data_IF_105939118312
#
_entry.id   IF_105939118312
#
_cell.length_a   1.000
_cell.length_b   1.000
_cell.length_c   1.000
_cell.angle_alpha   90.00
_cell.angle_beta   90.00
_cell.angle_gamma   90.00
#
_symmetry.space_group_name_H-M   'P 1'
#
loop_
_entity.id
_entity.type
_entity.pdbx_description
1 polymer ?
#
# COMPACT_ATOMS: atom_id res chain seq x y z
N UNK A 1 6.76 2.05 -3.66
CA UNK A 1 5.53 1.47 -3.17
C UNK A 1 4.75 1.01 -3.95
N UNK A 2 4.49 1.44 -5.15
CA UNK A 2 3.39 0.51 -5.84
C UNK A 2 3.84 -0.82 -6.98
N UNK A 3 5.35 -0.77 -6.51
CA UNK A 3 5.51 -2.57 -6.75
C UNK A 3 5.53 -3.32 -5.15
N UNK A 4 5.30 -2.95 -4.09
CA UNK A 4 4.97 -3.54 -2.74
C UNK A 4 3.07 -3.91 -3.16
N UNK A 5 2.94 -2.53 -3.49
CA UNK A 5 0.93 -3.19 -3.58
C UNK A 5 0.74 -3.88 -4.41
N UNK A 6 1.45 -3.92 -5.78
CA UNK A 6 1.35 -4.19 -6.59
C UNK A 6 1.22 -6.30 -6.67
N UNK A 7 2.33 -6.01 -5.60
CA UNK A 7 2.65 -7.91 -5.14
C UNK A 7 1.42 -8.48 -4.35
N UNK A 8 0.68 -7.56 -3.78
CA UNK A 8 -0.12 -7.96 -2.84
C UNK A 8 -1.46 -8.04 -3.31
N UNK A 9 -1.50 -6.65 -4.17
CA UNK A 9 -3.31 -6.69 -4.55
C UNK A 9 -3.54 -6.77 -6.13
N UNK A 10 -2.14 -7.28 -7.04
CA UNK A 10 -2.19 -7.42 -8.09
C UNK A 10 -2.64 -6.04 -8.95
N UNK A 11 -2.59 -5.81 -10.73
CA UNK A 11 -2.47 -4.98 -11.10
C UNK A 11 -3.46 -3.46 -10.44
N UNK A 12 -2.77 -2.33 -10.53
CA UNK A 12 -3.85 -1.15 -10.09
C UNK A 12 -4.64 -0.79 -11.02
N UNK A 13 -5.64 -1.40 -11.03
CA UNK A 13 -7.00 -0.98 -11.72
C UNK A 13 -7.90 -0.76 -10.71
N UNK A 14 -8.99 0.73 -10.82
CA UNK A 14 -9.44 1.15 -10.09
C UNK A 14 -10.53 0.60 -10.13
N UNK A 15 -11.33 -0.16 -11.48
CA UNK A 15 -12.35 -1.08 -12.00
C UNK A 15 -12.06 -2.54 -12.43
N UNK A 16 -12.91 -3.53 -12.72
CA UNK A 16 -12.17 -4.73 -13.05
C UNK A 16 -12.45 -4.75 -14.45
N UNK A 17 -13.09 -3.39 -15.34
CA UNK A 17 -13.39 -3.24 -17.01
C UNK A 17 -11.61 -2.54 -17.61
N UNK A 18 -10.94 -2.15 -16.41
CA UNK A 18 -9.57 -1.42 -17.14
C UNK A 18 -8.27 -2.29 -16.31
N UNK A 19 -8.84 -3.70 -16.11
CA UNK A 19 -7.84 -4.20 -15.11
C UNK A 19 -7.52 -5.23 -16.62
N UNK A 20 -6.05 -5.44 -17.31
CA UNK A 20 -5.61 -6.34 -17.51
C UNK A 20 -6.09 -7.95 -17.42
N UNK A 21 -6.10 -7.88 -16.10
CA UNK A 21 -5.87 -9.28 -15.40
C UNK A 21 -7.50 -10.23 -15.67
N UNK A 22 -8.47 -8.84 -15.88
CA UNK A 22 -10.19 -9.10 -16.13
C UNK A 22 -10.38 -10.33 -17.00
N UNK A 23 -10.54 -11.77 -16.83
CA UNK A 23 -11.12 -12.70 -17.39
C UNK A 23 -11.93 -12.54 -18.39
N UNK A 24 -13.05 -11.59 -18.12
CA UNK A 24 -14.06 -11.48 -19.26
C UNK A 24 -14.32 -9.44 -19.44
N UNK A 25 -13.75 -9.94 -20.95
CA UNK A 25 -13.90 -8.17 -21.32
C UNK A 25 -15.25 -7.68 -20.92
N UNK A 26 -15.65 -6.93 -20.06
CA UNK A 26 -16.80 -5.96 -20.30
C UNK A 26 -17.19 -5.39 -21.62
N UNK A 27 -18.58 -6.18 -21.60
CA UNK A 27 -19.76 -5.86 -22.79
C UNK A 27 -20.00 -4.58 -23.46
N UNK A 28 -19.59 -3.55 -21.83
CA UNK A 28 -19.95 -1.90 -22.35
C UNK A 28 -18.75 -1.64 -22.36
N UNK A 29 -17.52 -1.95 -22.67
CA UNK A 29 -16.39 -1.44 -22.67
C UNK A 29 -16.03 -0.25 -24.03
N UNK A 30 -17.30 -0.71 -24.51
CA UNK A 30 -16.30 0.75 -25.81
C UNK A 30 -17.72 1.57 -25.85
N UNK A 31 -19.18 1.98 -25.25
CA UNK A 31 -19.54 2.45 -25.04
C UNK A 31 -19.88 3.39 -23.46
N UNK A 32 -18.70 2.44 -22.87
CA UNK A 32 -18.81 3.02 -21.55
C UNK A 32 -18.03 4.62 -21.49
N UNK A 33 -18.60 5.47 -21.36
CA UNK A 33 -18.22 7.16 -21.10
C UNK A 33 -16.97 7.02 -20.33
N UNK A 34 -17.73 6.58 -19.03
CA UNK A 34 -16.94 6.38 -17.63
C UNK A 34 -15.30 5.64 -17.60
N UNK A 35 -15.02 4.70 -18.74
CA UNK A 35 -14.28 3.25 -19.26
C UNK A 35 -12.86 4.66 -18.91
N UNK A 36 -12.80 5.79 -19.76
CA UNK A 36 -11.66 6.65 -19.99
C UNK A 36 -11.70 7.24 -18.82
N UNK A 37 -12.45 7.52 -18.16
CA UNK A 37 -12.28 8.06 -16.90
C UNK A 37 -11.43 7.09 -15.51
N UNK A 38 -12.12 5.52 -15.52
CA UNK A 38 -11.15 5.06 -14.94
C UNK A 38 -9.74 4.35 -15.85
N UNK A 39 -9.72 4.56 -16.80
CA UNK A 39 -7.86 4.06 -17.25
C UNK A 39 -7.43 5.42 -16.64
N UNK A 40 -7.18 6.65 -16.92
CA UNK A 40 -6.68 7.36 -16.30
C UNK A 40 -6.86 7.62 -15.22
N UNK A 41 -7.35 7.59 -14.16
CA UNK A 41 -7.14 7.51 -12.65
C UNK A 41 -6.58 6.31 -12.51
N UNK A 42 -6.33 4.95 -12.85
CA UNK A 42 -5.63 3.85 -12.90
C UNK A 42 -4.19 4.50 -12.91
N UNK A 43 -3.81 5.06 -14.23
CA UNK A 43 -2.92 5.69 -14.26
C UNK A 43 -1.73 6.76 -13.36
N UNK A 44 -2.85 7.70 -13.28
CA UNK A 44 -2.95 8.80 -12.23
C UNK A 44 -2.24 8.20 -10.70
N UNK A 45 -3.34 7.45 -10.17
CA UNK A 45 -2.98 6.46 -9.22
C UNK A 45 -1.46 5.88 -8.73
N UNK A 46 -1.30 4.80 -10.26
CA UNK A 46 -0.18 4.00 -10.21
C UNK A 46 1.06 4.72 -10.41
N UNK A 47 0.91 6.15 -10.89
CA UNK A 47 2.23 7.11 -11.36
C UNK A 47 2.63 7.49 -9.94
N UNK A 48 1.54 7.79 -8.90
CA UNK A 48 1.70 8.34 -7.85
C UNK A 48 2.29 7.42 -7.11
N UNK A 49 2.27 6.37 -6.27
CA UNK A 49 2.54 4.99 -5.79
C UNK A 49 4.01 4.82 -6.52
N UNK A 50 3.93 4.82 -7.56
CA UNK A 50 5.38 4.47 -8.05
C UNK A 50 6.27 6.04 -7.43
N UNK A 51 5.77 6.75 -7.45
CA UNK A 51 6.97 8.38 -6.88
C UNK A 51 7.06 7.85 -5.21
N UNK A 52 6.12 7.18 -4.58
CA UNK A 52 6.36 7.01 -3.37
C UNK A 52 7.35 6.01 -2.81
N UNK A 53 8.90 6.56 -2.23
CA UNK A 53 9.65 5.33 -1.80
C UNK A 53 9.08 4.56 -0.99
N UNK A 54 9.44 3.42 -0.15
CA UNK A 54 9.47 2.90 0.91
C UNK A 54 9.98 3.45 2.42
N UNK A 55 11.30 3.98 1.95
CA UNK A 55 12.11 5.13 2.86
C UNK A 55 10.92 6.60 3.11
N UNK A 56 10.32 7.00 1.74
CA UNK A 56 9.86 7.83 2.42
C UNK A 56 8.53 7.67 3.62
N UNK A 57 7.97 6.31 3.81
CA UNK A 57 6.99 5.42 4.21
C UNK A 57 7.34 5.37 5.45
N UNK A 58 9.01 5.00 5.47
CA UNK A 58 9.60 4.98 7.02
C UNK A 58 10.17 6.36 7.64
N UNK A 59 10.53 7.35 7.18
CA UNK A 59 10.69 8.97 7.36
C UNK A 59 9.59 9.81 7.92
N UNK A 60 8.34 9.13 7.29
CA UNK A 60 7.07 10.01 7.76
C UNK A 60 5.92 9.28 9.01
N UNK A 61 6.82 8.25 8.96
CA UNK A 61 6.20 7.30 10.56
C UNK A 61 7.27 7.44 11.83
N UNK A 62 8.32 7.81 11.72
CA UNK A 62 9.96 8.36 12.50
C UNK A 62 9.43 10.08 12.70
N UNK A 63 8.80 10.95 11.84
CA UNK A 63 8.17 11.90 12.13
C UNK A 63 7.04 12.61 12.76
N UNK A 64 6.24 11.14 12.74
CA UNK A 64 5.16 11.03 13.71
C UNK A 64 4.19 12.20 12.70
N UNK A 65 4.05 11.99 11.41
CA UNK A 65 3.16 12.68 10.58
C UNK A 65 1.77 11.59 10.16
N UNK A 66 1.24 11.26 11.50
CA UNK A 66 0.00 10.34 11.31
C UNK A 66 -0.91 11.38 10.99
N UNK A 67 -1.49 11.28 9.56
CA UNK A 67 -2.66 11.45 9.06
C UNK A 67 -3.80 11.48 10.00
N UNK A 68 -4.04 11.96 11.19
CA UNK A 68 -5.19 11.81 11.95
C UNK A 68 -6.38 12.36 10.79
N UNK A 69 -7.31 11.04 10.91
CA UNK A 69 -8.70 11.30 9.97
C UNK A 69 -9.49 11.45 11.19
N UNK A 70 -10.71 12.76 10.59
CA UNK A 70 -11.48 13.64 11.77
C UNK A 70 -11.93 12.04 11.87
N UNK A 71 -12.73 11.89 13.50
CA UNK A 71 -13.26 11.21 13.89
C UNK A 71 -13.13 9.62 14.60
N UNK A 72 -11.61 9.30 14.23
CA UNK A 72 -10.87 8.50 15.09
C UNK A 72 -10.63 8.87 16.79
N UNK A 73 -12.02 8.71 17.32
CA UNK A 73 -11.36 9.61 18.85
C UNK A 73 -11.50 7.78 19.45
N UNK A 74 -9.95 7.40 19.20
CA UNK A 74 -9.71 6.45 19.70
C UNK A 74 -9.18 7.31 21.51
N UNK A 75 -9.22 6.95 22.36
CA UNK A 75 -9.23 8.09 23.64
C UNK A 75 -7.78 8.02 23.54
N UNK A 76 -7.08 9.05 23.88
CA UNK A 76 -5.43 8.93 23.40
C UNK A 76 -4.72 8.65 25.34
N UNK A 77 -4.55 7.82 25.75
CA UNK A 77 -3.65 6.94 26.45
C UNK A 77 -2.49 6.80 26.12
N UNK A 78 -1.66 8.06 26.24
CA UNK A 78 -0.19 7.74 26.17
C UNK A 78 0.03 6.31 24.88
N UNK A 79 0.11 6.29 23.51
CA UNK A 79 1.28 5.18 23.55
C UNK A 79 2.20 5.17 23.66
N UNK A 80 2.56 3.90 24.32
CA UNK A 80 4.19 3.23 24.62
C UNK A 80 5.19 4.02 23.63
N UNK A 81 5.86 5.01 23.79
CA UNK A 81 7.21 5.06 22.90
C UNK A 81 8.44 3.69 22.60
N UNK A 82 7.83 2.76 22.22
CA UNK A 82 8.27 1.14 22.45
C UNK A 82 9.64 1.85 21.67
N UNK A 83 10.72 0.88 22.35
CA UNK A 83 12.12 1.72 21.96
C UNK A 83 12.72 0.62 21.04
N UNK A 84 13.09 0.99 19.48
CA UNK A 84 13.35 0.28 18.90
C UNK A 84 13.83 -1.21 18.88
N UNK A 85 13.01 -2.33 19.00
CA UNK A 85 13.58 -3.50 19.14
C UNK A 85 14.96 -3.94 18.29
N UNK A 86 15.97 -3.96 18.72
CA UNK A 86 17.35 -4.00 17.88
C UNK A 86 17.16 -5.75 17.34
N UNK A 87 17.07 -5.85 16.63
CA UNK A 87 17.06 -7.68 16.40
C UNK A 87 18.51 -8.07 16.61
N UNK A 88 18.78 -8.67 17.79
CA UNK A 88 19.67 -9.11 18.29
C UNK A 88 20.01 -10.79 17.37
N UNK A 89 20.17 -11.08 16.66
CA UNK A 89 21.03 -12.92 16.07
C UNK A 89 21.13 -13.03 16.82
N UNK A 90 20.34 -14.73 17.38
CA UNK A 90 20.97 -15.28 17.91
C UNK A 90 21.81 -16.14 18.22
N UNK A 91 22.99 -16.06 18.99
CA UNK A 91 24.24 -17.49 18.38
C UNK A 91 23.49 -19.05 18.52
N UNK A 92 23.99 -19.82 17.52
CA UNK A 92 24.28 -21.25 17.73
C UNK A 92 24.20 -21.82 18.44
N UNK A 93 23.54 -22.61 19.11
CA UNK A 93 23.84 -23.68 20.33
C UNK A 93 24.11 -25.00 19.79
N UNK A 94 24.89 -25.61 19.77
CA UNK A 94 25.36 -26.86 19.57
C UNK A 94 24.63 -27.66 20.87
N UNK A 95 24.21 -28.77 20.21
CA UNK A 95 23.97 -30.18 21.75
C UNK A 95 24.18 -30.97 20.66
N UNK A 96 25.31 -31.94 20.43
CA UNK A 96 25.61 -33.25 20.85
C UNK A 96 25.84 -33.60 22.22
N UNK A 97 24.87 -35.08 22.48
CA UNK A 97 25.31 -35.77 23.43
C UNK A 97 24.11 -37.17 22.92
#
# INVERSE_FOLDING_TARGET
>A
AGDVVRAVEGPLAVVACVDPRAGAACDRAEQCATRWLWDQLSAVMSAYLDSVSVQDLCDRASHGDVVTLPGSDTGSTAHDRRPRRNYVSQPQKDQGA
#
